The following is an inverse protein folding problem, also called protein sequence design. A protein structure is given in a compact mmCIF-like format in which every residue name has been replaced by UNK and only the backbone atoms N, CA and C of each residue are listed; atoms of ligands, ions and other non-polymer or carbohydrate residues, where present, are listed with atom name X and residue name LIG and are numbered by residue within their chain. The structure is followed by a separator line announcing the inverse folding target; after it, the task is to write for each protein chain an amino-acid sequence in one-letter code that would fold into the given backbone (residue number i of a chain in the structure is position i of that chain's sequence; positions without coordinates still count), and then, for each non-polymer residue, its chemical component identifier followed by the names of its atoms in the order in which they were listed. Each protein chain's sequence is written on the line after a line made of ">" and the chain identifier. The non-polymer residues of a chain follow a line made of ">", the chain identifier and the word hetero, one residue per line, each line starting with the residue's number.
data_IF_530442422120
#
_entry.id   IF_530442422120
#
_cell.length_a   1.000
_cell.length_b   1.000
_cell.length_c   1.000
_cell.angle_alpha   90.00
_cell.angle_beta   90.00
_cell.angle_gamma   90.00
#
_symmetry.space_group_name_H-M   'P 1'
#
loop_
_entity.id
_entity.type
_entity.pdbx_description
1 polymer ?
#
# COMPACT_ATOMS: atom_id res chain seq x y z
N UNK A 1 -15.66 19.23 -9.07
CA UNK A 1 -15.72 17.92 -10.24
C UNK A 1 -14.78 17.66 -10.56
N UNK A 2 -14.01 16.00 -10.25
CA UNK A 2 -13.08 15.47 -11.14
C UNK A 2 -13.54 15.40 -12.10
N UNK A 3 -12.57 15.85 -13.50
CA UNK A 3 -12.96 15.55 -14.40
C UNK A 3 -13.12 14.52 -15.03
N UNK A 4 -14.25 13.27 -15.42
CA UNK A 4 -13.90 11.98 -15.97
C UNK A 4 -12.89 11.32 -16.61
N UNK A 5 -11.83 10.65 -16.11
CA UNK A 5 -10.73 9.71 -16.97
C UNK A 5 -11.51 10.05 -19.08
N UNK A 6 -10.75 10.19 -19.72
CA UNK A 6 -11.16 10.12 -20.86
C UNK A 6 -10.25 9.02 -21.85
N UNK A 7 -10.45 7.57 -22.76
CA UNK A 7 -9.88 6.72 -23.01
C UNK A 7 -9.28 7.43 -23.98
N UNK A 8 -7.74 7.75 -24.37
CA UNK A 8 -7.53 8.09 -25.74
C UNK A 8 -8.04 7.40 -26.87
N UNK A 9 -8.03 8.11 -27.94
CA UNK A 9 -8.34 8.15 -29.04
C UNK A 9 -7.50 6.82 -30.08
N UNK A 10 -8.13 5.39 -30.35
CA UNK A 10 -7.13 4.13 -30.89
C UNK A 10 -7.03 3.31 -29.31
N UNK A 11 -6.90 3.79 -27.98
CA UNK A 11 -6.95 2.56 -27.29
C UNK A 11 -8.12 1.84 -27.13
N UNK A 12 -8.18 1.10 -25.73
CA UNK A 12 -9.46 0.09 -25.44
C UNK A 12 -9.31 0.18 -23.89
N UNK A 13 -10.35 -0.02 -22.85
CA UNK A 13 -10.22 0.00 -22.09
C UNK A 13 -10.73 -0.99 -20.60
N UNK A 14 -10.40 -2.28 -20.07
CA UNK A 14 -10.99 -2.77 -18.75
C UNK A 14 -10.81 -2.18 -17.67
N UNK A 15 -12.39 -2.74 -17.41
CA UNK A 15 -12.81 -2.03 -16.09
C UNK A 15 -12.75 -3.38 -14.69
N UNK A 16 -12.04 -2.86 -13.88
CA UNK A 16 -12.07 -4.11 -12.90
C UNK A 16 -12.01 -3.56 -11.47
N UNK A 17 -12.73 -4.40 -10.58
CA UNK A 17 -12.59 -4.32 -8.87
C UNK A 17 -11.69 -5.53 -8.73
N UNK A 18 -11.26 -5.17 -7.62
CA UNK A 18 -9.85 -6.48 -7.13
C UNK A 18 -9.69 -5.94 -5.51
N UNK A 19 -10.49 -5.01 -4.74
CA UNK A 19 -10.14 -4.47 -3.44
C UNK A 19 -9.35 -3.11 -3.67
N UNK A 20 -8.79 -2.78 -2.70
CA UNK A 20 -7.87 -1.44 -3.10
C UNK A 20 -7.31 -1.46 -4.45
N UNK A 21 -8.16 0.00 -5.38
CA UNK A 21 -7.29 0.39 -6.14
C UNK A 21 -6.25 0.43 -6.18
N UNK A 22 -5.52 1.12 -5.13
CA UNK A 22 -3.98 1.68 -5.37
C UNK A 22 -3.11 0.31 -5.92
N UNK A 23 -3.94 -0.99 -5.31
CA UNK A 23 -3.02 -2.05 -5.49
C UNK A 23 -3.47 -2.50 -7.04
N UNK A 24 -4.46 -2.19 -7.79
CA UNK A 24 -4.78 -2.80 -8.94
C UNK A 24 -4.12 -2.03 -9.81
N UNK A 25 -3.55 -0.50 -9.67
CA UNK A 25 -2.97 0.83 -10.66
C UNK A 25 -1.92 0.11 -10.64
N UNK A 26 -0.65 -0.64 -9.32
CA UNK A 26 0.45 -1.30 -9.48
C UNK A 26 0.28 -2.23 -9.98
N UNK A 27 -0.64 -3.25 -9.85
CA UNK A 27 -0.70 -4.73 -10.92
C UNK A 27 -0.72 -4.12 -12.38
N UNK A 28 -1.43 -3.13 -13.12
CA UNK A 28 -1.79 -2.83 -14.01
C UNK A 28 -0.51 -2.04 -14.93
N UNK A 29 0.42 -1.40 -14.03
CA UNK A 29 1.34 -0.49 -14.61
C UNK A 29 2.16 -1.26 -14.40
N UNK A 30 2.56 -1.52 -13.22
CA UNK A 30 3.82 -2.48 -13.60
C UNK A 30 4.27 -3.29 -13.66
N UNK A 31 3.36 -4.70 -14.40
CA UNK A 31 3.25 -5.56 -14.43
C UNK A 31 2.62 -6.24 -15.66
N UNK A 32 1.75 -5.51 -15.94
CA UNK A 32 0.30 -6.05 -17.39
C UNK A 32 1.38 -5.37 -18.35
N UNK A 33 1.14 -6.28 -19.50
CA UNK A 33 1.97 -5.99 -20.81
C UNK A 33 0.70 -4.79 -21.35
N UNK A 34 1.32 -4.02 -22.18
CA UNK A 34 1.00 -3.16 -23.36
C UNK A 34 -0.49 -2.15 -22.32
N UNK A 35 -0.62 -2.24 -21.22
CA UNK A 35 -1.59 -1.07 -20.90
C UNK A 35 -0.40 0.34 -20.64
N UNK A 36 -1.80 1.13 -20.76
CA UNK A 36 -1.24 2.73 -21.07
C UNK A 36 -1.20 3.67 -20.27
N UNK A 37 -2.23 3.01 -18.72
CA UNK A 37 -2.65 3.92 -17.98
C UNK A 37 -3.46 3.27 -17.82
N UNK A 38 -3.59 3.29 -15.82
CA UNK A 38 -4.37 2.30 -14.64
C UNK A 38 -5.03 3.95 -14.07
N UNK A 39 -6.36 3.63 -14.24
CA UNK A 39 -7.07 5.12 -13.14
C UNK A 39 -8.29 4.73 -11.80
N UNK A 40 -7.17 5.18 -10.55
CA UNK A 40 -8.43 4.49 -9.48
C UNK A 40 -9.89 5.06 -9.94
N UNK A 41 -11.06 4.37 -9.47
CA UNK A 41 -12.08 5.64 -9.39
C UNK A 41 -12.97 4.19 -9.07
N UNK A 42 -14.36 4.85 -8.65
CA UNK A 42 -15.50 4.53 -8.34
C UNK A 42 -16.67 4.29 -8.87
N UNK A 43 -17.16 2.74 -9.43
CA UNK A 43 -18.49 2.59 -10.03
C UNK A 43 -19.53 1.21 -9.42
N UNK A 44 -20.66 1.11 -9.79
CA UNK A 44 -21.49 0.16 -9.30
C UNK A 44 -22.83 -0.01 -8.51
N UNK A 45 -22.02 2.05 -7.54
CA UNK A 45 -23.54 2.32 -7.03
C UNK A 45 -24.28 3.22 -7.32
N UNK A 46 -25.02 3.20 -6.46
CA UNK A 46 -26.28 4.13 -6.87
C UNK A 46 -26.54 5.51 -6.67
N UNK A 47 -25.23 6.26 -6.07
CA UNK A 47 -24.71 7.97 -6.36
C UNK A 47 -24.36 8.06 -7.81
N UNK A 48 -24.42 9.52 -8.12
CA UNK A 48 -23.63 10.06 -9.51
C UNK A 48 -22.74 10.67 -8.10
N UNK A 49 -21.05 11.08 -9.28
CA UNK A 49 -20.00 11.66 -8.35
C UNK A 49 -19.89 11.23 -7.06
N UNK A 50 -19.27 10.05 -6.87
CA UNK A 50 -18.98 9.42 -5.56
C UNK A 50 -17.41 9.94 -5.51
N UNK A 51 -17.54 10.66 -4.15
CA UNK A 51 -16.54 10.55 -3.08
C UNK A 51 -15.98 9.68 -2.28
N UNK A 52 -14.44 9.54 -1.86
CA UNK A 52 -13.63 8.96 -0.78
C UNK A 52 -15.44 8.51 0.09
N UNK A 53 -15.76 9.34 0.72
CA UNK A 53 -16.17 9.35 1.71
C UNK A 53 -17.86 8.82 1.81
N UNK A 54 -18.26 8.42 0.87
CA UNK A 54 -19.76 8.00 0.52
C UNK A 54 -19.78 7.24 -0.50
N UNK A 55 -18.76 6.52 -1.50
CA UNK A 55 -18.97 5.54 -2.54
C UNK A 55 -19.40 4.08 -1.90
N UNK A 56 -19.07 4.29 -0.75
CA UNK A 56 -19.03 2.53 0.28
C UNK A 56 -20.59 2.55 0.33
N UNK A 57 -21.35 3.66 0.90
CA UNK A 57 -22.42 3.64 1.77
C UNK A 57 -23.44 3.91 0.49
N UNK A 58 -23.35 4.30 -0.64
CA UNK A 58 -23.99 4.01 -1.88
C UNK A 58 -23.28 2.82 -2.73
N UNK A 59 -22.89 1.88 -1.84
CA UNK A 59 -22.50 0.89 -2.90
C UNK A 59 -21.29 0.60 -3.84
N UNK A 60 -20.74 1.60 -4.26
CA UNK A 60 -19.83 1.63 -5.40
C UNK A 60 -19.08 0.74 -4.88
N UNK A 61 -18.00 -0.02 -6.22
CA UNK A 61 -16.55 -0.72 -5.90
C UNK A 61 -15.45 0.46 -6.04
N UNK A 62 -14.60 0.09 -5.25
CA UNK A 62 -12.92 0.64 -5.95
C UNK A 62 -12.71 -0.24 -6.83
N UNK A 63 -12.37 0.55 -7.59
CA UNK A 63 -12.24 0.18 -9.55
C UNK A 63 -11.19 0.51 -9.96
N UNK A 64 -10.38 0.11 -10.94
CA UNK A 64 -9.09 0.10 -11.74
C UNK A 64 -9.83 0.69 -13.10
N UNK A 65 -10.14 1.46 -14.01
CA UNK A 65 -9.95 1.76 -14.97
C UNK A 65 -8.64 1.51 -16.03
N UNK A 66 -8.38 0.34 -16.43
CA UNK A 66 -7.22 -0.09 -17.30
C UNK A 66 -6.84 0.26 -18.27
N UNK A 67 -6.74 1.22 -18.88
CA UNK A 67 -5.87 1.55 -20.42
C UNK A 67 -5.32 0.59 -20.93
N UNK A 68 -5.24 0.35 -22.62
CA UNK A 68 -4.39 -0.30 -23.23
C UNK A 68 -4.42 -0.63 -24.69
N UNK A 69 -3.14 -0.67 -25.15
CA UNK A 69 -3.05 -0.64 -26.65
C UNK A 69 -3.51 -1.93 -27.49
N UNK A 70 -4.55 -2.43 -28.10
CA UNK A 70 -5.11 -2.81 -28.62
C UNK A 70 -4.45 -4.08 -29.80
N UNK A 71 -3.45 -3.15 -30.03
CA UNK A 71 -2.37 -3.48 -31.14
C UNK A 71 -1.13 -4.23 -30.36
N UNK A 72 -1.11 -4.09 -29.22
CA UNK A 72 0.02 -4.68 -28.02
C UNK A 72 -0.70 -5.51 -26.88
N UNK A 73 -1.63 -5.72 -27.02
CA UNK A 73 -2.26 -6.54 -25.71
C UNK A 73 -4.00 -6.94 -26.08
N UNK A 74 -4.28 -8.22 -25.71
CA UNK A 74 -5.42 -8.45 -26.29
C UNK A 74 -6.42 -8.32 -25.00
N UNK A 75 -7.97 -8.09 -24.86
CA UNK A 75 -8.43 -8.14 -23.83
C UNK A 75 -8.50 -9.08 -23.08
N UNK A 76 -8.30 -10.42 -23.70
CA UNK A 76 -8.35 -11.89 -22.94
C UNK A 76 -6.98 -12.09 -22.21
N UNK A 77 -5.80 -11.57 -23.08
CA UNK A 77 -4.76 -11.76 -21.99
C UNK A 77 -4.63 -10.64 -20.86
N UNK A 78 -5.41 -9.11 -20.78
CA UNK A 78 -5.59 -8.51 -19.30
C UNK A 78 -6.56 -8.78 -18.70
N UNK A 79 -7.58 -10.00 -18.88
CA UNK A 79 -8.41 -10.67 -18.22
C UNK A 79 -7.57 -11.52 -17.36
N UNK A 80 -6.90 -12.33 -18.31
CA UNK A 80 -6.36 -13.23 -17.69
C UNK A 80 -5.63 -13.11 -16.88
N UNK A 81 -4.60 -11.61 -16.76
CA UNK A 81 -4.33 -11.03 -15.96
C UNK A 81 -5.08 -10.77 -14.70
N UNK A 82 -6.15 -9.97 -14.78
CA UNK A 82 -6.62 -9.79 -13.75
C UNK A 82 -6.89 -10.67 -12.99
N UNK A 83 -7.19 -11.66 -13.22
CA UNK A 83 -7.85 -13.17 -12.43
C UNK A 83 -6.54 -13.50 -11.34
N UNK A 84 -5.16 -13.37 -12.01
CA UNK A 84 -3.62 -13.35 -11.43
C UNK A 84 -3.45 -12.27 -10.01
N UNK A 85 -4.83 -11.59 -9.70
CA UNK A 85 -4.77 -10.41 -9.05
C UNK A 85 -5.50 -10.21 -8.26
N UNK A 86 -6.34 -11.29 -8.43
CA UNK A 86 -7.66 -11.64 -7.44
C UNK A 86 -7.74 -13.13 -6.79
N UNK A 87 -7.87 -12.99 -5.27
CA UNK A 87 -8.40 -14.28 -4.95
C UNK A 87 -10.15 -14.04 -5.63
N UNK A 88 -9.95 -15.37 -5.92
CA UNK A 88 -10.50 -15.86 -6.78
C UNK A 88 -12.40 -16.71 -5.52
N UNK A 89 -12.12 -16.88 -4.42
CA UNK A 89 -12.99 -16.92 -3.13
C UNK A 89 -13.61 -16.43 -2.64
N UNK A 90 -12.84 -14.86 -2.61
CA UNK A 90 -13.46 -13.62 -1.50
C UNK A 90 -14.24 -12.69 -2.09
N UNK A 91 -15.95 -13.18 -2.48
CA UNK A 91 -16.53 -11.92 -2.57
C UNK A 91 -17.28 -10.73 -1.85
N UNK A 92 -16.38 -11.24 0.04
CA UNK A 92 -16.92 -10.36 0.09
C UNK A 92 -15.91 -9.39 0.63
N UNK A 93 -14.95 -8.65 -0.47
CA UNK A 93 -13.54 -7.92 -0.22
C UNK A 93 -12.60 -8.69 -0.10
N UNK A 94 -11.32 -8.27 -0.55
CA UNK A 94 -9.77 -8.40 -0.97
C UNK A 94 -9.19 -8.63 0.13
N UNK A 95 -8.64 -9.47 0.32
CA UNK A 95 -7.35 -9.53 1.48
C UNK A 95 -7.69 -9.10 2.67
N UNK A 96 -6.78 -8.18 3.24
CA UNK A 96 -7.50 -7.21 4.24
C UNK A 96 -8.68 -6.60 4.41
N UNK A 97 -9.05 -6.44 3.33
CA UNK A 97 -9.88 -4.97 3.18
C UNK A 97 -11.68 -5.55 2.55
N UNK A 98 -12.06 -5.62 3.74
CA UNK A 98 -13.41 -5.60 3.75
C UNK A 98 -14.56 -4.73 3.97
N UNK A 99 -15.72 -5.11 2.89
CA UNK A 99 -17.21 -4.01 2.53
C UNK A 99 -17.27 -4.26 1.12
N UNK A 100 -18.42 -3.45 0.88
CA UNK A 100 -18.94 -3.24 0.20
C UNK A 100 -17.98 -2.75 -1.23
N UNK A 101 -17.21 -1.63 -1.16
CA UNK A 101 -16.28 -1.12 -1.86
C UNK A 101 -15.07 -2.30 -2.67
N UNK A 102 -14.62 -3.01 -1.49
CA UNK A 102 -13.45 -4.35 -1.74
C UNK A 102 -14.11 -5.40 -2.06
N UNK A 103 -14.90 -5.45 -2.93
CA UNK A 103 -15.42 -6.64 -3.41
C UNK A 103 -14.89 -6.66 -5.12
N UNK A 104 -14.91 -7.74 -5.29
CA UNK A 104 -14.36 -8.48 -7.01
C UNK A 104 -14.96 -8.19 -7.73
N UNK A 105 -14.89 -8.09 -9.20
CA UNK A 105 -15.49 -7.57 -10.00
C UNK A 105 -14.76 -7.06 -10.98
N UNK A 106 -14.96 -8.42 -12.53
CA UNK A 106 -14.44 -8.00 -13.85
C UNK A 106 -15.51 -7.21 -14.86
N UNK A 107 -15.50 -6.31 -15.02
CA UNK A 107 -16.33 -5.68 -15.81
C UNK A 107 -16.26 -5.66 -17.70
N UNK A 108 -17.47 -6.22 -17.78
CA UNK A 108 -17.58 -6.05 -19.42
C UNK A 108 -17.98 -5.16 -19.98
N UNK A 109 -17.97 -4.57 -21.71
CA UNK A 109 -18.74 -3.65 -21.91
C UNK A 109 -19.40 -3.84 -23.38
N UNK A 110 -19.22 -5.34 -23.86
CA UNK A 110 -19.93 -6.00 -24.67
C UNK A 110 -19.73 -7.48 -24.71
N UNK A 111 -20.87 -8.21 -25.76
CA UNK A 111 -21.31 -8.99 -25.19
C UNK A 111 -19.70 -10.29 -25.41
N UNK A 112 -18.76 -9.99 -26.86
CA UNK A 112 -17.80 -10.59 -27.45
C UNK A 112 -16.86 -9.79 -25.84
N UNK A 113 -16.37 -9.04 -25.46
CA UNK A 113 -15.80 -9.16 -23.82
C UNK A 113 -16.46 -10.05 -23.07
N UNK A 114 -18.17 -10.11 -22.43
CA UNK A 114 -18.70 -10.83 -21.82
C UNK A 114 -18.20 -12.73 -22.41
N UNK A 115 -18.11 -12.91 -23.44
CA UNK A 115 -17.87 -14.55 -23.82
C UNK A 115 -16.47 -14.55 -23.61
N UNK A 116 -15.25 -13.75 -23.85
CA UNK A 116 -13.76 -13.66 -23.62
C UNK A 116 -13.92 -14.04 -22.35
N UNK A 117 -14.67 -12.74 -21.39
CA UNK A 117 -14.32 -13.19 -19.93
C UNK A 117 -14.44 -14.33 -19.09
N UNK A 118 -15.92 -15.28 -19.67
CA UNK A 118 -16.26 -16.47 -19.94
C UNK A 118 -15.21 -17.37 -19.92
N UNK A 119 -15.20 -17.60 -21.33
CA UNK A 119 -14.08 -18.41 -21.27
C UNK A 119 -12.58 -18.35 -20.58
N UNK A 120 -12.08 -17.41 -20.73
CA UNK A 120 -11.04 -16.84 -19.41
C UNK A 120 -11.02 -17.76 -18.12
N UNK A 121 -12.59 -17.64 -17.82
CA UNK A 121 -12.44 -18.41 -16.73
C UNK A 121 -13.15 -19.80 -16.58
N UNK A 122 -13.46 -20.27 -17.82
CA UNK A 122 -13.33 -21.45 -17.96
C UNK A 122 -11.95 -22.02 -18.52
N UNK A 123 -11.08 -21.76 -18.98
CA UNK A 123 -9.52 -22.05 -19.46
C UNK A 123 -8.62 -22.24 -17.86
N UNK A 124 -9.05 -21.36 -16.67
CA UNK A 124 -8.66 -21.31 -15.56
C UNK A 124 -9.35 -22.34 -14.49
N UNK A 125 -10.17 -22.73 -14.73
CA UNK A 125 -10.93 -23.79 -14.31
C UNK A 125 -10.08 -25.27 -14.87
N UNK A 126 -10.13 -25.47 -16.20
CA UNK A 126 -9.52 -26.69 -16.49
C UNK A 126 -8.03 -27.28 -16.09
N UNK A 127 -7.21 -25.50 -16.03
CA UNK A 127 -6.21 -26.38 -15.45
C UNK A 127 -6.02 -25.98 -13.63
N UNK A 128 -7.32 -25.65 -13.05
CA UNK A 128 -7.94 -25.82 -11.66
C UNK A 128 -9.01 -26.57 -11.74
N UNK A 129 -8.45 -28.23 -11.28
CA UNK A 129 -9.38 -29.12 -11.54
C UNK A 129 -9.72 -29.56 -10.29
N UNK A 130 -8.60 -28.85 -9.39
CA UNK A 130 -9.52 -29.08 -7.64
C UNK A 130 -10.10 -27.84 -7.06
N UNK A 131 -10.45 -26.69 -8.21
CA UNK A 131 -11.44 -26.00 -8.48
C UNK A 131 -12.65 -25.73 -8.38
N UNK A 132 -14.11 -25.89 -7.84
CA UNK A 132 -15.41 -26.09 -7.87
C UNK A 132 -15.70 -24.32 -8.71
N UNK A 133 -16.27 -24.36 -9.57
CA UNK A 133 -17.29 -23.32 -10.36
C UNK A 133 -18.00 -22.63 -9.25
N UNK A 134 -18.81 -23.18 -8.65
CA UNK A 134 -19.45 -22.46 -7.49
C UNK A 134 -18.88 -22.04 -6.19
N UNK A 135 -17.43 -22.40 -6.51
CA UNK A 135 -16.70 -21.67 -5.42
C UNK A 135 -16.16 -20.17 -5.78
N UNK A 136 -16.74 -19.80 -7.09
CA UNK A 136 -16.01 -18.84 -7.25
C UNK A 136 -16.98 -17.20 -7.38
N UNK A 137 -16.40 -16.61 -6.70
CA UNK A 137 -17.09 -15.68 -5.93
C UNK A 137 -16.81 -14.62 -6.57
N UNK A 138 -16.03 -13.80 -7.61
CA UNK A 138 -15.91 -12.67 -8.33
C UNK A 138 -16.75 -12.89 -9.73
N UNK A 139 -17.80 -11.57 -9.43
CA UNK A 139 -18.23 -12.29 -10.64
C UNK A 139 -17.92 -11.47 -12.07
N UNK A 140 -18.61 -11.75 -12.92
CA UNK A 140 -18.30 -10.96 -14.63
C UNK A 140 -19.57 -9.57 -14.54
N UNK A 141 -20.07 -8.92 -14.62
CA UNK A 141 -20.50 -7.93 -15.03
C UNK A 141 -20.52 -6.80 -15.91
N UNK A 142 -21.71 -6.64 -16.38
CA UNK A 142 -21.59 -5.28 -17.19
C UNK A 142 -21.31 -4.19 -16.76
N UNK A 143 -20.86 -3.33 -17.83
CA UNK A 143 -19.82 -2.09 -17.25
C UNK A 143 -20.82 -1.09 -16.72
N UNK A 144 -20.75 -0.60 -15.64
CA UNK A 144 -21.23 0.65 -15.14
C UNK A 144 -21.03 1.92 -15.27
N UNK A 145 -21.12 3.39 -15.26
CA UNK A 145 -20.44 4.39 -15.19
C UNK A 145 -19.58 3.90 -14.34
N UNK A 146 -18.12 4.95 -14.89
CA UNK A 146 -17.28 5.25 -13.93
C UNK A 146 -17.02 6.53 -13.50
N UNK A 147 -16.56 6.44 -12.30
CA UNK A 147 -16.03 8.09 -11.61
C UNK A 147 -14.74 7.79 -11.26
N UNK A 148 -14.30 9.14 -11.44
CA UNK A 148 -12.64 9.21 -11.26
C UNK A 148 -12.26 9.51 -9.62
N UNK A 149 -11.47 8.50 -9.69
CA UNK A 149 -11.58 8.78 -7.80
C UNK A 149 -10.32 10.27 -7.64
N UNK A 150 -10.33 10.56 -6.48
CA UNK A 150 -9.72 12.23 -6.43
C UNK A 150 -8.05 11.57 -6.86
N UNK A 151 -7.68 13.12 -6.85
CA UNK A 151 -6.19 13.19 -7.18
C UNK A 151 -4.67 12.48 -6.69
N UNK A 152 -5.55 12.45 -5.19
CA UNK A 152 -4.27 11.79 -4.36
C UNK A 152 -4.46 10.37 -4.36
N UNK A 153 -5.43 9.43 -5.03
CA UNK A 153 -5.70 8.00 -4.72
C UNK A 153 -4.85 7.81 -5.88
N UNK A 154 -4.92 8.76 -6.85
CA UNK A 154 -4.02 8.06 -7.91
C UNK A 154 -2.26 7.82 -8.10
N UNK A 155 -1.78 6.84 -8.59
CA UNK A 155 -0.84 6.74 -8.85
C UNK A 155 0.53 6.56 -6.93
N UNK A 156 -0.57 6.45 -6.12
CA UNK A 156 -0.43 5.90 -4.95
C UNK A 156 0.83 5.31 -4.37
N UNK A 157 0.95 4.24 -4.80
CA UNK A 157 1.96 2.98 -4.80
C UNK A 157 3.59 4.22 -5.59
N UNK A 158 3.28 4.84 -6.58
CA UNK A 158 4.57 5.97 -6.97
C UNK A 158 4.54 7.03 -6.03
N UNK A 159 3.71 7.41 -5.40
CA UNK A 159 3.90 8.95 -4.85
C UNK A 159 3.95 8.54 -3.36
N UNK A 160 3.67 7.61 -2.71
CA UNK A 160 3.83 7.31 -1.27
C UNK A 160 3.96 5.51 -0.91
N UNK A 161 5.58 5.23 -2.02
CA UNK A 161 5.46 4.03 -1.80
C UNK A 161 5.78 3.22 -0.63
N UNK A 162 6.93 3.76 0.36
CA UNK A 162 6.64 3.31 2.03
C UNK A 162 5.33 2.57 2.55
N UNK A 163 4.47 3.78 2.34
CA UNK A 163 2.87 3.60 3.12
C UNK A 163 2.27 2.30 2.49
N UNK A 164 2.47 2.60 0.75
CA UNK A 164 1.75 1.57 0.43
C UNK A 164 2.13 0.12 0.48
N UNK A 165 3.72 -0.03 0.30
CA UNK A 165 3.97 -1.37 0.76
C UNK A 165 4.48 -1.56 2.04
N UNK A 166 4.05 -0.60 3.11
CA UNK A 166 3.50 -1.40 4.39
C UNK A 166 1.89 -1.83 4.43
N UNK A 167 1.64 -1.28 4.26
CA UNK A 167 -0.47 -1.35 3.76
C UNK A 167 -0.30 -2.86 2.50
N UNK A 168 0.38 -3.40 1.61
CA UNK A 168 0.31 -4.22 0.73
C UNK A 168 0.75 -5.44 1.15
N UNK A 169 1.81 -5.68 2.32
CA UNK A 169 2.51 -6.62 2.79
C UNK A 169 2.04 -6.67 4.34
N UNK A 170 0.97 -5.89 4.95
CA UNK A 170 0.33 -6.11 6.31
C UNK A 170 -0.94 -6.34 5.89
N UNK A 171 -1.77 -6.31 5.34
CA UNK A 171 -2.79 -6.89 4.19
C UNK A 171 -2.53 -8.26 3.66
N UNK A 172 -1.48 -8.92 3.54
CA UNK A 172 -1.24 -10.36 2.78
C UNK A 172 -1.59 -10.25 1.51
N UNK A 173 -1.45 -9.40 0.97
CA UNK A 173 -2.15 -9.44 -0.80
C UNK A 173 -0.92 -10.55 -0.96
N UNK A 174 0.04 -10.30 -1.18
CA UNK A 174 0.88 -11.09 -1.86
C UNK A 174 1.08 -12.98 -1.55
N UNK A 175 1.13 -12.76 -0.53
CA UNK A 175 1.05 -14.35 0.44
C UNK A 175 -0.40 -14.82 -0.12
N UNK A 176 -1.20 -14.33 0.40
CA UNK A 176 -3.08 -14.78 -0.46
C UNK A 176 -2.62 -15.25 -1.78
N UNK A 177 -2.53 -14.51 -2.85
CA UNK A 177 -1.86 -14.64 -4.30
C UNK A 177 -1.23 -15.65 -4.48
N UNK A 178 0.00 -15.74 -3.85
CA UNK A 178 0.44 -17.10 -3.70
C UNK A 178 -0.07 -18.48 -2.99
N UNK A 179 -0.83 -18.24 -2.00
CA UNK A 179 -1.51 -19.60 -1.39
C UNK A 179 -2.42 -20.25 -2.78
N UNK A 180 -3.15 -18.78 -3.34
CA UNK A 180 -3.92 -19.11 -4.22
C UNK A 180 -3.89 -19.97 -5.58
N UNK A 181 -2.54 -19.46 -6.34
CA UNK A 181 -1.95 -19.48 -7.68
C UNK A 181 -1.08 -20.17 -7.62
N UNK A 182 0.09 -20.21 -6.47
CA UNK A 182 1.38 -20.74 -6.33
C UNK A 182 2.56 -19.78 -6.42
N UNK A 183 3.66 -19.88 -6.28
CA UNK A 183 4.62 -18.88 -5.91
C UNK A 183 4.83 -18.77 -7.40
N UNK A 184 5.12 -19.97 -8.44
CA UNK A 184 5.63 -19.58 -9.47
C UNK A 184 4.76 -18.88 -10.20
N UNK A 185 3.26 -19.29 -10.36
CA UNK A 185 2.77 -18.80 -11.34
C UNK A 185 2.38 -17.06 -10.58
N UNK A 186 2.44 -16.78 -9.51
CA UNK A 186 1.98 -15.45 -9.13
C UNK A 186 3.73 -14.79 -8.97
N UNK A 187 4.82 -15.54 -8.98
CA UNK A 187 6.33 -14.76 -9.46
C UNK A 187 5.64 -14.36 -11.46
N UNK A 188 5.73 -15.25 -11.92
CA UNK A 188 5.49 -15.19 -12.96
C UNK A 188 4.63 -14.04 -13.41
N UNK A 189 3.60 -13.75 -13.24
CA UNK A 189 2.45 -12.31 -13.18
C UNK A 189 3.12 -11.36 -12.97
N UNK A 190 3.83 -11.35 -11.79
CA UNK A 190 4.65 -10.26 -11.09
C UNK A 190 5.89 -9.98 -11.51
N UNK A 191 6.03 -10.08 -12.36
CA UNK A 191 7.31 -9.99 -13.06
C UNK A 191 7.76 -8.87 -14.65
N UNK A 192 8.62 -8.21 -14.30
CA UNK A 192 9.10 -6.84 -15.25
C UNK A 192 9.47 -7.52 -16.53
N UNK A 193 9.94 -8.72 -16.93
CA UNK A 193 10.19 -9.45 -17.83
C UNK A 193 9.44 -10.10 -18.89
N UNK A 194 7.93 -10.43 -18.49
CA UNK A 194 6.89 -10.81 -19.29
C UNK A 194 6.95 -11.91 -18.99
N UNK A 195 7.37 -12.65 -18.21
CA UNK A 195 7.97 -14.15 -17.95
C UNK A 195 6.90 -14.87 -18.34
N UNK A 196 5.72 -14.60 -17.84
CA UNK A 196 4.13 -15.75 -17.94
C UNK A 196 3.54 -15.57 -19.20
N UNK A 197 4.42 -14.52 -20.29
CA UNK A 197 4.25 -14.46 -21.70
C UNK A 197 5.04 -14.63 -22.56
N UNK A 198 6.36 -15.17 -21.76
CA UNK A 198 8.16 -15.73 -22.58
C UNK A 198 8.31 -14.92 -23.30
N UNK A 199 8.09 -13.37 -23.18
CA UNK A 199 8.43 -11.79 -23.86
C UNK A 199 7.64 -11.45 -24.70
N UNK A 200 6.14 -12.36 -25.40
CA UNK A 200 5.54 -11.81 -26.42
C UNK A 200 3.84 -12.00 -26.02
N UNK A 201 2.80 -10.94 -26.35
CA UNK A 201 1.67 -11.39 -25.96
C UNK A 201 0.87 -11.21 -27.19
N UNK A 202 -0.47 -12.00 -27.30
CA UNK A 202 -1.35 -11.77 -27.95
C UNK A 202 -2.04 -10.35 -27.61
N UNK A 203 -2.12 -9.56 -29.17
CA UNK A 203 -3.51 -8.68 -29.42
C UNK A 203 -4.14 -9.06 -30.19
N UNK A 204 -5.05 -7.96 -29.78
CA UNK A 204 -6.39 -8.35 -30.29
C UNK A 204 -7.20 -9.04 -31.55
N UNK A 205 -6.08 -8.75 -32.64
CA UNK A 205 -5.74 -9.45 -33.81
C UNK A 205 -5.11 -11.01 -33.63
N UNK A 206 -5.39 -11.45 -32.77
CA UNK A 206 -4.59 -13.09 -32.17
C UNK A 206 -3.38 -13.03 -32.71
N UNK A 207 -2.59 -11.79 -32.87
CA UNK A 207 -0.90 -12.14 -33.31
C UNK A 207 0.04 -11.82 -31.87
N UNK A 208 0.77 -12.85 -31.99
CA UNK A 208 2.16 -12.46 -30.91
C UNK A 208 2.80 -11.06 -31.03
N UNK A 209 3.10 -10.25 -30.35
CA UNK A 209 3.50 -8.96 -30.61
C UNK A 209 4.60 -9.02 -29.30
N UNK A 210 5.29 -8.07 -28.75
CA UNK A 210 6.56 -7.84 -28.23
C UNK A 210 5.42 -6.23 -27.20
N UNK A 211 4.87 -6.46 -26.25
CA UNK A 211 4.67 -5.23 -25.40
C UNK A 211 5.68 -5.15 -24.43
N UNK A 212 5.04 -3.95 -24.05
CA UNK A 212 6.27 -2.96 -22.76
C UNK A 212 5.23 -3.22 -21.67
N UNK A 213 5.94 -3.34 -20.16
CA UNK A 213 5.74 -3.17 -19.34
C UNK A 213 6.25 -2.37 -18.05
N UNK A 214 6.01 -1.97 -17.04
CA UNK A 214 6.27 -0.69 -16.03
C UNK A 214 6.63 0.31 -16.52
N UNK A 215 5.20 0.64 -17.34
CA UNK A 215 5.27 2.19 -18.19
C UNK A 215 5.52 3.70 -17.27
N UNK A 216 5.41 3.50 -15.74
CA UNK A 216 5.66 4.33 -15.31
C UNK A 216 7.49 4.45 -14.49
N UNK A 217 7.84 3.53 -14.36
CA UNK A 217 9.20 3.54 -14.35
C UNK A 217 9.00 3.20 -12.71
N UNK A 218 7.92 2.59 -12.37
CA UNK A 218 8.01 2.20 -10.61
C UNK A 218 9.00 1.70 -10.62
N UNK A 219 10.15 1.70 -9.38
CA UNK A 219 10.78 1.24 -8.52
C UNK A 219 10.59 -0.09 -8.16
N UNK A 220 11.20 -1.16 -7.80
CA UNK A 220 10.98 -2.30 -7.55
C UNK A 220 10.68 -2.41 -6.17
N UNK A 221 9.39 -2.85 -5.67
CA UNK A 221 8.73 -2.42 -4.38
C UNK A 221 9.89 -2.79 -3.35
N UNK A 222 9.78 -2.45 -2.69
CA UNK A 222 11.14 -2.12 -1.47
C UNK A 222 10.49 -2.40 -0.32
N UNK A 223 10.02 -3.72 -0.25
CA UNK A 223 9.94 -4.49 1.13
C UNK A 223 10.67 -3.99 2.38
N UNK A 224 11.43 -3.06 2.80
CA UNK A 224 12.26 -3.21 3.94
C UNK A 224 11.13 -2.53 5.13
N UNK A 225 10.36 -3.31 5.21
CA UNK A 225 10.69 -3.77 7.24
C UNK A 225 11.25 -4.12 7.53
N UNK A 226 11.66 -3.20 8.19
CA UNK A 226 13.09 -3.97 9.00
C UNK A 226 12.54 -5.29 10.09
N UNK A 227 12.59 -6.18 9.71
CA UNK A 227 12.09 -7.70 10.65
C UNK A 227 12.56 -7.27 11.87
N UNK A 228 11.30 -7.52 13.04
CA UNK A 228 11.11 -7.90 14.22
C UNK A 228 12.15 -7.79 15.21
N UNK A 229 12.85 -8.84 15.28
CA UNK A 229 14.41 -8.66 15.37
C UNK A 229 15.38 -7.99 14.79
N UNK A 230 15.34 -7.27 14.31
CA UNK A 230 16.22 -5.83 13.99
C UNK A 230 15.69 -4.73 14.93
N UNK A 231 14.25 -3.97 14.73
CA UNK A 231 13.45 -3.62 16.01
C UNK A 231 14.19 -4.07 17.12
N UNK A 232 14.06 -5.32 17.54
CA UNK A 232 14.85 -5.52 18.98
C UNK A 232 16.38 -5.62 19.04
N UNK A 233 16.98 -5.30 18.53
CA UNK A 233 18.44 -5.41 17.98
C UNK A 233 18.56 -3.82 17.97
N UNK A 234 18.03 -2.76 17.91
CA UNK A 234 18.07 -1.36 17.94
C UNK A 234 17.60 -1.17 18.62
N UNK A 235 16.59 -1.45 19.73
CA UNK A 235 15.81 -0.91 20.61
C UNK A 235 17.07 -1.18 22.39
N UNK A 236 17.78 -2.68 22.08
CA UNK A 236 18.51 -3.28 23.20
C UNK A 236 20.47 -2.48 23.00
N UNK A 237 20.41 -1.80 21.46
CA UNK A 237 21.60 -0.89 21.58
C UNK A 237 21.00 0.11 22.17
N UNK A 238 20.08 0.87 21.93
CA UNK A 238 19.42 2.28 22.15
C UNK A 238 19.65 1.97 23.54
N UNK A 239 19.39 0.96 24.21
CA UNK A 239 19.58 1.07 25.70
C UNK A 239 20.89 0.94 26.18
N UNK A 240 21.41 0.22 25.64
CA UNK A 240 23.16 0.10 25.89
C UNK A 240 23.54 1.23 26.02
N UNK A 241 23.52 2.42 24.82
CA UNK A 241 24.02 3.58 24.87
C UNK A 241 23.05 4.37 26.04
N UNK A 242 22.34 4.80 26.25
CA UNK A 242 21.86 5.28 27.36
C UNK A 242 22.52 5.24 28.98
N UNK A 243 22.53 3.36 28.97
CA UNK A 243 23.04 3.01 29.85
C UNK A 243 24.19 3.44 30.21
N UNK A 244 25.03 2.94 29.08
CA UNK A 244 26.88 3.44 29.29
C UNK A 244 26.48 4.89 29.23
N UNK A 245 25.89 6.03 29.00
CA UNK A 245 26.20 7.11 29.20
C UNK A 245 25.59 7.69 30.46
N UNK A 246 24.59 6.54 31.56
CA UNK A 246 24.49 6.97 32.57
C UNK A 246 25.38 6.80 33.39
N UNK A 247 26.40 5.81 33.20
CA UNK A 247 27.34 4.98 33.92
C UNK A 247 28.59 6.12 33.79
N UNK A 248 28.72 6.58 32.76
CA UNK A 248 29.98 7.64 32.85
C UNK A 248 29.45 9.19 33.43
N UNK A 249 28.50 9.33 33.17
CA UNK A 249 27.84 10.31 34.20
C UNK A 249 27.52 9.91 35.99
N UNK A 250 27.63 9.13 35.98
CA UNK A 250 27.22 8.12 37.61
C UNK A 250 28.98 8.45 38.13
N UNK A 251 29.93 8.09 37.45
CA UNK A 251 31.37 7.99 37.79
C UNK A 251 32.20 9.29 37.75
N UNK A 252 31.67 10.44 36.40
CA UNK A 252 31.90 11.58 36.75
C UNK A 252 31.45 12.14 38.07
N UNK A 253 30.38 12.05 38.34
CA UNK A 253 29.67 12.36 39.61
C UNK A 253 30.28 11.79 41.07
N UNK A 254 30.68 11.02 41.09
CA UNK A 254 31.38 10.20 42.35
C UNK A 254 32.71 11.21 42.30
N UNK A 255 33.41 11.07 40.93
CA UNK A 255 34.90 11.96 40.87
C UNK A 255 34.78 13.20 41.48
N UNK A 256 33.67 14.01 40.85
CA UNK A 256 33.64 15.40 40.97
C UNK A 256 33.24 15.45 42.68
N UNK A 257 32.54 14.50 43.60
CA UNK A 257 32.61 14.39 44.99
C UNK A 257 33.52 14.39 45.32
N UNK A 258 34.23 13.05 45.03
CA UNK A 258 35.72 13.00 45.59
C UNK A 258 36.54 14.09 45.56
N UNK A 259 36.83 15.15 44.38
CA UNK A 259 37.63 15.88 44.30
C UNK A 259 37.39 17.25 45.54
N UNK A 260 35.93 17.41 45.51
CA UNK A 260 35.11 18.46 46.62
C UNK A 260 35.41 17.70 47.68
N UNK A 261 35.34 16.73 47.96
CA UNK A 261 35.74 15.77 49.52
C UNK A 261 37.58 16.34 49.73
N UNK A 262 38.00 16.35 49.01
CA UNK A 262 39.52 16.31 48.97
C UNK A 262 39.89 17.88 49.18
N UNK A 263 39.51 18.35 48.48
CA UNK A 263 39.33 19.90 48.72
C UNK A 263 39.40 20.49 49.80
N UNK A 264 38.59 19.84 50.51
CA UNK A 264 37.64 20.46 51.88
C UNK A 264 38.69 20.11 53.18
N UNK A 265 39.59 18.34 52.77
CA UNK A 265 40.65 18.66 53.85
C UNK A 265 41.59 18.62 53.14
N UNK A 266 41.87 19.23 52.18
CA UNK A 266 42.91 20.17 52.34
C UNK A 266 42.97 21.44 52.53
N UNK A 267 41.83 21.80 52.56
CA UNK A 267 41.47 23.20 53.12
C UNK A 267 41.28 23.73 54.46
N UNK A 268 41.36 22.87 55.09
CA UNK A 268 40.69 23.58 56.80
C UNK A 268 41.79 23.72 57.74
N UNK A 269 42.45 25.18 56.96
CA UNK A 269 43.39 25.49 58.31
C UNK A 269 42.84 26.55 59.38
N UNK A 270 41.98 27.06 60.11
CA UNK A 270 41.72 28.42 60.54
C UNK A 270 40.32 28.26 60.21
N UNK A 271 39.11 28.71 61.33
CA UNK A 271 39.50 28.93 62.45
C UNK A 271 38.11 29.42 63.00
N UNK A 272 37.78 29.19 64.28
CA UNK A 272 36.57 30.07 64.96
C UNK A 272 35.32 30.64 64.73
N UNK A 273 34.23 29.99 65.43
CA UNK A 273 33.18 30.79 65.85
C UNK A 273 33.18 32.38 65.66
N UNK A 274 32.01 32.72 65.22
CA UNK A 274 30.79 33.07 66.39
C UNK A 274 29.48 33.73 66.03
N UNK A 275 28.49 33.17 66.70
CA UNK A 275 27.74 34.45 66.89
C UNK A 275 26.79 35.11 65.83
N UNK A 276 25.45 34.90 65.87
CA UNK A 276 24.13 36.16 65.86
C UNK A 276 24.26 36.73 64.67
N UNK A 277 22.73 37.22 64.02
CA UNK A 277 21.79 37.68 63.72
C UNK A 277 20.71 37.22 62.63
N UNK A 278 19.12 37.94 63.51
CA UNK A 278 17.84 37.97 63.14
C UNK A 278 18.16 38.34 61.55
N UNK A 279 17.44 37.80 60.64
CA UNK A 279 15.92 38.72 60.37
C UNK A 279 14.86 38.31 59.95
N UNK A 280 13.86 37.99 59.81
CA UNK A 280 12.50 38.05 59.07
C UNK A 280 12.76 39.09 57.27
N UNK A 281 11.75 37.63 56.51
CA UNK A 281 11.53 38.59 55.28
C UNK A 281 10.58 37.73 54.84
N UNK A 282 9.25 37.75 54.91
CA UNK A 282 8.08 37.10 54.24
C UNK A 282 8.22 38.39 53.20
N UNK A 283 7.35 37.78 51.64
CA UNK A 283 6.61 38.39 51.10
C UNK A 283 6.62 37.31 49.92
N UNK A 284 4.97 36.82 49.63
CA UNK A 284 3.75 36.87 48.58
C UNK A 284 4.85 36.83 46.78
N UNK A 285 4.61 35.41 46.31
CA UNK A 285 2.91 35.30 45.87
C UNK A 285 2.74 36.91 45.02
N UNK A 286 2.66 36.43 43.58
CA UNK A 286 2.36 36.64 42.51
C UNK A 286 1.75 35.85 41.23
N UNK A 287 0.35 35.77 41.06
CA UNK A 287 -0.25 35.14 40.29
C UNK A 287 0.03 35.76 38.63
N UNK A 288 -0.20 34.57 37.64
CA UNK A 288 -1.44 34.86 36.72
C UNK A 288 -1.02 36.19 35.81
N UNK A 289 -0.24 35.59 34.32
CA UNK A 289 -1.10 36.41 33.04
C UNK A 289 -0.48 36.50 31.78
N UNK A 290 -1.40 35.58 31.15
CA UNK A 290 -1.21 35.66 29.49
C UNK A 290 -1.10 36.80 29.05
N UNK A 291 -0.70 36.96 27.78
CA UNK A 291 -1.35 37.43 26.89
C UNK A 291 -0.33 36.55 25.69
N UNK A 292 -1.82 36.65 24.59
CA UNK A 292 -2.70 36.95 23.36
C UNK A 292 -1.73 37.79 22.80
N UNK A 293 -0.99 37.62 21.59
CA UNK A 293 -0.96 38.05 20.11
C UNK A 293 -0.72 37.21 19.36
#
# INVERSE_FOLDING_TARGET
>A
MVDNYVVPSGQKSLLVAMGCFWCGEQAFEQYAPGVTEAVSGYAGGTSDNPTYYDHSSAGHYEVVLVTYDPDKVSYEALVQYAWRNIDPFDGRGQFCDKGTSYRPAIFFETEEEREIAERVLDDILEVRPDWDRDSIAVPLLERPAFWTAEGYHQDYYLKKPRNYGYYKNACGRTKRLEDVWGEEEYGCYHDTSLSCFGGNVTNNEGVEVIAEVNIKNAPKESSFLMPTWGIVVLSMAAFAFVYSGYCILSQFQKNKKKRFEKEKDDGGGNGEDSEKGSDSFSVEGFESSLPIN
#
